data_IF_570197812275
#
_entry.id   IF_570197812275
#
_cell.length_a   1.000
_cell.length_b   1.000
_cell.length_c   1.000
_cell.angle_alpha   90.00
_cell.angle_beta   90.00
_cell.angle_gamma   90.00
#
_symmetry.space_group_name_H-M   'P 1'
#
loop_
_entity.id
_entity.type
_entity.pdbx_description
1 polymer ?
#
# COMPACT_ATOMS: atom_id res chain seq x y z
N UNK A 1 7.81 -21.33 0.98
CA UNK A 1 7.87 -20.44 1.54
C UNK A 1 8.78 -19.19 0.31
N UNK A 2 10.31 -19.92 -0.18
CA UNK A 2 10.82 -19.44 -0.60
C UNK A 2 10.35 -18.56 -1.63
N UNK A 3 9.43 -19.15 -2.64
CA UNK A 3 8.86 -19.14 -4.01
C UNK A 3 7.58 -18.00 -3.73
N UNK A 4 6.99 -17.80 -2.27
CA UNK A 4 6.06 -16.75 -2.01
C UNK A 4 6.57 -15.69 -1.84
N UNK A 5 7.81 -15.65 -1.21
CA UNK A 5 8.17 -14.36 -1.02
C UNK A 5 9.46 -14.07 -2.22
N UNK A 6 9.91 -14.64 -3.29
CA UNK A 6 9.77 -14.27 -4.23
C UNK A 6 8.85 -13.72 -5.17
N UNK A 7 7.32 -14.57 -5.18
CA UNK A 7 6.48 -13.56 -6.20
C UNK A 7 6.08 -12.47 -5.50
N UNK A 8 6.33 -12.16 -4.28
CA UNK A 8 5.97 -11.21 -3.30
C UNK A 8 7.00 -9.49 -3.71
N UNK A 9 8.21 -10.02 -3.99
CA UNK A 9 9.31 -9.12 -4.20
C UNK A 9 9.17 -8.84 -5.89
N UNK A 10 9.01 -9.73 -6.80
CA UNK A 10 8.50 -9.67 -7.99
C UNK A 10 7.47 -8.57 -7.99
N UNK A 11 6.37 -8.67 -7.37
CA UNK A 11 5.18 -7.95 -7.32
C UNK A 11 4.83 -6.29 -6.53
N UNK A 12 6.02 -6.47 -5.91
CA UNK A 12 6.40 -5.06 -5.60
C UNK A 12 7.17 -4.53 -5.98
N UNK A 13 7.82 -4.82 -6.87
CA UNK A 13 9.03 -4.40 -8.05
C UNK A 13 8.31 -4.11 -9.42
N UNK A 14 7.35 -5.11 -9.82
CA UNK A 14 6.34 -4.88 -10.56
C UNK A 14 5.36 -3.17 -10.63
N UNK A 15 5.13 -3.10 -9.15
CA UNK A 15 4.10 -2.11 -8.81
C UNK A 15 5.20 -0.89 -8.76
N UNK A 16 6.07 -0.37 -8.31
CA UNK A 16 7.10 0.38 -8.60
C UNK A 16 6.97 1.16 -10.19
N UNK A 17 7.60 -0.20 -10.98
CA UNK A 17 7.39 0.52 -11.98
C UNK A 17 6.27 0.75 -13.41
N UNK A 18 5.23 0.19 -12.53
CA UNK A 18 4.23 0.38 -13.47
C UNK A 18 3.32 2.25 -13.46
N UNK A 19 3.53 2.67 -14.26
CA UNK A 19 3.07 4.15 -14.29
C UNK A 19 1.20 3.98 -14.22
N UNK A 20 0.73 4.78 -13.37
CA UNK A 20 -0.87 4.73 -13.18
C UNK A 20 -1.29 5.72 -14.43
N UNK A 21 -2.21 4.88 -15.22
CA UNK A 21 -3.27 5.80 -16.08
C UNK A 21 -4.07 6.93 -15.40
N UNK A 22 -4.09 8.04 -16.53
CA UNK A 22 -4.42 9.38 -15.35
C UNK A 22 -6.13 8.90 -15.17
N UNK A 23 -6.17 9.00 -13.78
CA UNK A 23 -7.75 8.78 -13.01
C UNK A 23 -8.02 7.23 -12.17
N UNK A 24 -7.29 6.71 -12.93
CA UNK A 24 -7.61 5.31 -12.03
C UNK A 24 -6.26 4.34 -10.30
N UNK A 25 -6.81 4.25 -9.57
CA UNK A 25 -5.88 3.47 -8.77
C UNK A 25 -5.38 2.32 -9.09
N UNK A 26 -4.35 2.54 -9.17
CA UNK A 26 -3.45 1.47 -9.66
C UNK A 26 -3.65 0.12 -8.51
N UNK A 27 -3.59 0.66 -7.09
CA UNK A 27 -3.96 -0.46 -6.23
C UNK A 27 -5.53 -1.10 -6.62
N UNK A 28 -6.18 -0.65 -7.08
CA UNK A 28 -7.99 -1.30 -6.74
C UNK A 28 -7.12 -2.37 -8.32
N UNK A 29 -6.70 -2.13 -9.07
CA UNK A 29 -6.52 -2.74 -10.14
C UNK A 29 -5.90 -4.05 -10.10
N UNK A 30 -4.81 -3.91 -9.16
CA UNK A 30 -3.93 -4.98 -8.26
C UNK A 30 -4.23 -5.94 -7.63
N UNK A 31 -5.59 -5.11 -6.77
CA UNK A 31 -6.68 -5.76 -6.10
C UNK A 31 -7.83 -6.62 -6.58
N UNK A 32 -8.16 -6.39 -7.76
CA UNK A 32 -9.48 -6.82 -8.89
C UNK A 32 -8.23 -8.09 -9.56
N UNK A 33 -7.16 -7.93 -9.91
CA UNK A 33 -6.11 -8.86 -10.56
C UNK A 33 -6.04 -9.82 -9.48
N UNK A 34 -5.49 -9.79 -8.26
CA UNK A 34 -5.36 -10.85 -7.67
C UNK A 34 -6.67 -11.78 -7.24
N UNK A 35 -7.22 -11.02 -6.86
CA UNK A 35 -9.08 -11.32 -6.60
C UNK A 35 -9.49 -12.79 -7.45
N UNK A 36 -9.29 -12.14 -9.22
CA UNK A 36 -9.66 -12.85 -10.35
C UNK A 36 -8.76 -14.05 -10.39
N UNK A 37 -7.79 -13.89 -9.57
CA UNK A 37 -6.32 -15.24 -10.23
C UNK A 37 -6.59 -16.37 -8.98
N UNK A 38 -7.63 -16.06 -7.82
CA UNK A 38 -7.37 -16.23 -6.50
C UNK A 38 -8.91 -17.40 -6.93
N UNK A 39 -9.85 -16.54 -7.76
CA UNK A 39 -11.36 -17.06 -8.28
C UNK A 39 -10.53 -18.52 -9.65
N UNK A 40 -9.87 -18.16 -10.32
CA UNK A 40 -8.88 -19.18 -11.72
C UNK A 40 -8.33 -20.23 -10.74
N UNK A 41 -8.07 -20.03 -9.65
CA UNK A 41 -7.12 -20.93 -8.65
C UNK A 41 -8.28 -22.10 -8.22
N UNK A 42 -9.28 -21.61 -7.63
CA UNK A 42 -10.13 -22.53 -7.12
C UNK A 42 -10.93 -23.27 -8.17
N UNK A 43 -11.30 -23.16 -9.49
CA UNK A 43 -11.67 -23.82 -10.72
C UNK A 43 -10.93 -24.79 -11.25
N UNK A 44 -9.50 -24.15 -11.26
CA UNK A 44 -8.64 -25.31 -11.88
C UNK A 44 -7.47 -25.95 -10.94
N UNK A 45 -7.54 -25.86 -9.42
CA UNK A 45 -7.44 -26.91 -8.52
C UNK A 45 -7.14 -28.23 -8.88
N UNK A 46 -8.23 -28.74 -9.15
CA UNK A 46 -8.89 -30.03 -8.96
C UNK A 46 -8.30 -30.43 -10.69
N UNK A 47 -8.44 -29.82 -11.99
CA UNK A 47 -8.28 -30.38 -13.23
C UNK A 47 -6.65 -30.22 -13.96
N UNK A 48 -6.08 -28.96 -13.13
CA UNK A 48 -4.48 -28.62 -13.87
C UNK A 48 -3.83 -28.23 -12.57
N UNK A 49 -3.36 -28.94 -11.90
CA UNK A 49 -2.64 -28.63 -10.89
C UNK A 49 -1.39 -27.98 -10.98
N UNK A 50 -0.76 -27.69 -11.94
CA UNK A 50 0.55 -26.77 -12.52
C UNK A 50 -0.16 -25.75 -12.67
N UNK A 51 -1.09 -25.54 -13.54
CA UNK A 51 -1.59 -23.98 -13.70
C UNK A 51 -2.29 -23.26 -12.39
N UNK A 52 -3.01 -24.68 -11.77
CA UNK A 52 -3.19 -23.61 -10.22
C UNK A 52 -2.30 -23.18 -9.47
N UNK A 53 -1.04 -23.87 -9.20
CA UNK A 53 0.41 -23.11 -8.76
C UNK A 53 0.80 -21.84 -9.60
N UNK A 54 0.67 -21.90 -10.37
CA UNK A 54 1.43 -20.45 -11.38
C UNK A 54 -0.09 -19.61 -11.16
N UNK A 55 -1.18 -19.88 -11.17
CA UNK A 55 -2.88 -18.57 -10.46
C UNK A 55 -2.04 -18.56 -9.36
N UNK A 56 -1.65 -19.26 -8.38
CA UNK A 56 -1.34 -18.93 -6.86
C UNK A 56 -0.48 -17.81 -6.57
N UNK A 57 0.54 -18.21 -7.55
CA UNK A 57 1.99 -17.26 -7.49
C UNK A 57 1.63 -15.59 -8.39
N UNK A 58 0.96 -16.31 -9.36
CA UNK A 58 0.88 -14.74 -9.93
C UNK A 58 -0.31 -13.85 -8.58
N UNK A 59 -0.99 -14.60 -7.96
CA UNK A 59 -2.15 -13.98 -7.16
C UNK A 59 -1.51 -13.02 -5.60
N UNK A 60 -0.07 -14.21 -5.23
CA UNK A 60 0.63 -13.02 -4.39
C UNK A 60 1.65 -12.16 -4.75
N UNK A 61 1.90 -12.42 -6.17
CA UNK A 61 2.36 -11.04 -6.79
C UNK A 61 2.02 -10.07 -6.97
N UNK A 62 0.31 -10.35 -7.08
CA UNK A 62 -0.44 -8.73 -8.06
C UNK A 62 -0.63 -8.39 -5.78
N UNK A 63 -0.69 -9.20 -4.80
CA UNK A 63 -0.77 -9.02 -3.72
C UNK A 63 0.37 -7.82 -3.48
N UNK A 64 1.27 -8.32 -3.64
CA UNK A 64 2.70 -7.93 -3.69
C UNK A 64 2.62 -6.19 -3.67
N UNK A 65 2.45 -6.04 -5.32
CA UNK A 65 2.48 -5.36 -6.16
C UNK A 65 1.13 -4.41 -5.47
N UNK A 66 -0.47 -4.72 -5.15
CA UNK A 66 -1.09 -4.09 -4.44
C UNK A 66 -0.58 -2.94 -3.26
N UNK A 67 -0.09 -3.90 -2.55
CA UNK A 67 0.52 -3.84 -1.28
C UNK A 67 1.82 -2.04 -1.57
N UNK A 68 2.61 -2.56 -2.26
CA UNK A 68 3.14 -1.53 -2.86
C UNK A 68 2.69 -0.59 -3.39
N UNK A 69 1.52 -0.57 -4.08
CA UNK A 69 0.91 0.55 -4.72
C UNK A 69 0.30 1.51 -3.49
N UNK A 70 -0.66 0.42 -2.66
CA UNK A 70 -1.31 0.87 -1.72
C UNK A 70 -0.48 1.96 -0.77
N UNK A 71 0.82 1.49 -0.53
CA UNK A 71 1.70 2.40 0.39
C UNK A 71 1.64 3.53 -0.57
N UNK A 72 2.12 4.01 -1.49
CA UNK A 72 2.28 5.31 -1.93
C UNK A 72 0.94 6.06 -1.97
N UNK A 73 0.04 5.41 -2.10
CA UNK A 73 -1.34 5.94 -2.31
C UNK A 73 -1.97 6.65 -1.05
N UNK A 74 -1.99 5.54 0.22
CA UNK A 74 -2.43 6.09 1.25
C UNK A 74 -1.71 6.85 2.11
N UNK A 75 -0.23 7.44 1.50
CA UNK A 75 0.83 7.83 2.69
C UNK A 75 1.73 8.91 1.50
N UNK A 76 1.21 10.16 1.05
CA UNK A 76 2.52 11.06 0.35
C UNK A 76 3.76 10.85 0.46
N UNK A 77 4.39 10.80 -0.22
CA UNK A 77 6.00 10.62 0.18
C UNK A 77 6.89 11.64 0.93
N UNK A 78 5.98 12.82 1.32
CA UNK A 78 6.32 13.81 1.83
C UNK A 78 6.13 13.45 3.42
N UNK A 79 4.90 12.47 3.94
CA UNK A 79 4.74 11.79 5.20
C UNK A 79 5.47 11.42 6.39
N UNK A 80 6.07 12.29 7.19
CA UNK A 80 7.51 12.01 7.83
C UNK A 80 6.80 10.37 8.44
N UNK A 81 6.14 9.83 8.89
CA UNK A 81 5.79 8.90 9.30
C UNK A 81 6.53 7.31 8.93
N UNK A 82 7.02 7.71 7.45
CA UNK A 82 8.22 6.77 6.89
C UNK A 82 9.25 6.78 7.06
N UNK A 83 9.17 8.48 7.34
CA UNK A 83 11.36 8.49 7.27
C UNK A 83 11.95 7.86 8.70
N UNK A 84 11.13 7.59 9.78
CA UNK A 84 11.84 7.22 10.72
C UNK A 84 12.56 6.25 10.60
N UNK A 85 13.74 6.79 10.15
CA UNK A 85 14.85 5.11 11.08
C UNK A 85 14.94 5.11 12.26
N UNK A 86 15.61 3.56 12.18
CA UNK A 86 16.01 3.52 13.62
C UNK A 86 17.40 4.47 13.98
N UNK A 87 18.26 5.85 13.34
CA UNK A 87 18.52 7.03 13.93
C UNK A 87 18.17 7.77 13.86
N UNK A 88 17.63 8.52 15.40
CA UNK A 88 17.09 9.67 15.10
C UNK A 88 18.01 10.97 14.07
N UNK A 89 17.23 11.43 13.40
CA UNK A 89 17.31 12.90 12.32
C UNK A 89 16.49 13.54 13.06
N UNK A 90 16.91 15.10 13.11
CA UNK A 90 16.03 16.18 13.03
C UNK A 90 15.30 16.20 11.83
N UNK A 91 13.74 16.58 12.27
CA UNK A 91 12.99 16.49 11.24
C UNK A 91 12.46 18.18 11.47
N UNK A 92 12.83 18.89 10.22
CA UNK A 92 12.21 20.30 10.46
C UNK A 92 10.69 20.01 9.63
N UNK A 93 10.01 20.79 10.75
CA UNK A 93 8.01 20.95 10.26
C UNK A 93 8.21 22.16 9.59
N UNK A 94 8.09 22.50 8.00
CA UNK A 94 7.78 23.50 7.67
C UNK A 94 5.72 23.68 7.67
N UNK A 95 5.25 24.26 8.40
CA UNK A 95 3.60 24.55 8.23
C UNK A 95 3.58 25.90 8.01
N UNK A 96 2.44 25.82 6.57
CA UNK A 96 1.86 26.96 6.61
C UNK A 96 0.34 27.28 6.99
N UNK A 97 0.48 28.65 7.35
CA UNK A 97 -1.05 29.13 8.17
C UNK A 97 -2.04 29.55 7.09
N UNK A 98 -2.89 28.27 6.72
CA UNK A 98 -3.76 28.59 5.68
C UNK A 98 -5.41 28.85 6.50
N UNK A 99 -5.17 29.53 7.69
CA UNK A 99 -6.60 30.12 8.26
C UNK A 99 -6.38 30.76 9.42
N UNK A 100 -6.94 31.70 10.07
CA UNK A 100 -6.53 32.81 11.13
C UNK A 100 -6.73 31.72 12.51
N UNK A 101 -6.26 31.12 13.64
CA UNK A 101 -7.07 30.58 14.59
C UNK A 101 -7.33 31.21 14.98
N UNK A 102 -8.45 30.51 15.47
CA UNK A 102 -9.83 31.02 16.28
C UNK A 102 -9.78 30.91 17.60
N UNK A 103 -10.08 32.06 18.04
CA UNK A 103 -10.45 32.21 19.76
C UNK A 103 -10.80 30.97 20.51
N UNK A 104 -9.32 30.27 21.50
CA UNK A 104 -10.04 29.57 21.86
C UNK A 104 -10.53 29.97 23.08
N UNK A 105 -11.92 29.14 23.44
CA UNK A 105 -12.64 29.75 25.49
C UNK A 105 -11.47 29.96 26.38
N UNK A 106 -11.19 30.90 27.44
CA UNK A 106 -10.54 30.27 28.67
C UNK A 106 -10.74 29.32 29.13
N UNK A 107 -9.42 28.42 29.76
CA UNK A 107 -9.80 27.56 30.67
C UNK A 107 -11.08 27.58 31.99
N UNK A 108 -11.68 27.00 31.84
CA UNK A 108 -12.43 27.34 33.10
C UNK A 108 -11.89 26.94 34.02
N UNK A 109 -11.42 27.50 35.27
CA UNK A 109 -10.94 27.25 36.40
C UNK A 109 -11.32 25.97 36.96
N UNK A 110 -10.31 25.18 37.55
CA UNK A 110 -10.83 23.86 38.30
C UNK A 110 -11.11 24.47 39.39
N UNK A 111 -12.16 23.67 40.21
CA UNK A 111 -12.84 24.41 41.73
C UNK A 111 -11.94 24.20 42.54
N UNK A 112 -11.67 25.09 43.30
CA UNK A 112 -10.52 25.13 44.67
C UNK A 112 -11.26 23.59 45.92
#
# INVERSE_FOLDING_TARGET
MVVVAICLAVGCAAGRIAIPPAGCSLAAAWWGAGAGMVIAWSQLVRRRPGVAAACLGAAVACTGAAWSAARFDLFPADELAWNLGETPVPVAIRGTVVEMPRPLPAPIDDPA
#
